data_IF_838860935355
#
_entry.id   IF_838860935355
#
_cell.length_a   1.000
_cell.length_b   1.000
_cell.length_c   1.000
_cell.angle_alpha   90.00
_cell.angle_beta   90.00
_cell.angle_gamma   90.00
#
_symmetry.space_group_name_H-M   'P 1'
#
loop_
_entity.id
_entity.type
_entity.pdbx_description
1 polymer ?
#
# COMPACT_ATOMS: atom_id res chain seq x y z
N UNK A 1 3.36 25.25 34.76
CA UNK A 1 3.43 25.86 33.59
C UNK A 1 3.69 23.95 32.50
N UNK A 2 2.71 23.56 32.61
CA UNK A 2 2.56 22.08 31.65
C UNK A 2 2.82 22.67 29.97
N UNK A 3 4.05 21.94 29.49
CA UNK A 3 3.66 21.89 28.05
C UNK A 3 3.32 20.73 27.82
N UNK A 4 2.03 21.33 27.20
CA UNK A 4 1.00 20.76 26.02
C UNK A 4 2.44 20.31 25.10
N UNK A 5 2.76 19.04 25.36
CA UNK A 5 2.87 18.17 24.53
C UNK A 5 1.91 18.29 23.39
N UNK A 6 2.20 18.47 21.96
CA UNK A 6 1.00 17.96 20.87
C UNK A 6 0.73 17.11 20.97
N UNK A 7 -0.44 16.65 21.46
CA UNK A 7 -1.34 14.98 21.28
C UNK A 7 -0.68 14.43 19.75
N UNK A 8 0.40 13.70 19.58
CA UNK A 8 0.11 12.75 18.67
C UNK A 8 -1.52 12.94 17.92
N UNK A 9 -1.86 13.32 17.09
CA UNK A 9 -3.12 13.00 16.07
C UNK A 9 -3.00 11.46 16.24
N UNK A 10 -4.01 10.78 16.79
CA UNK A 10 -3.96 9.43 16.59
C UNK A 10 -4.36 8.99 15.57
N UNK A 11 -3.69 7.60 14.73
CA UNK A 11 -4.25 7.32 13.88
C UNK A 11 -5.62 6.48 14.05
N UNK A 12 -6.27 6.13 13.22
CA UNK A 12 -6.63 6.53 11.94
C UNK A 12 -6.39 8.52 11.98
N UNK A 13 -6.43 8.69 10.69
CA UNK A 13 -6.65 10.47 10.52
C UNK A 13 -7.78 10.70 10.72
N UNK A 14 -8.25 11.80 10.83
CA UNK A 14 -10.09 12.34 10.57
C UNK A 14 -10.15 13.78 10.15
N UNK A 15 -11.26 14.14 9.66
CA UNK A 15 -11.25 14.97 9.31
C UNK A 15 -10.60 15.44 8.07
N UNK A 16 -10.12 16.69 7.76
CA UNK A 16 -9.65 17.11 6.92
C UNK A 16 -8.45 16.99 6.44
N UNK A 17 -7.15 15.99 7.47
CA UNK A 17 -6.49 15.59 7.23
C UNK A 17 -6.48 13.80 6.26
N UNK A 18 -8.17 13.32 7.42
CA UNK A 18 -8.01 12.10 6.07
C UNK A 18 -8.41 12.21 4.93
N UNK A 19 -9.76 13.27 4.58
CA UNK A 19 -9.73 13.18 3.05
C UNK A 19 -8.39 13.54 1.89
N UNK A 20 -7.43 14.77 2.65
CA UNK A 20 -6.55 15.39 2.12
C UNK A 20 -5.59 13.74 1.64
N UNK A 21 -5.20 12.79 2.62
CA UNK A 21 -4.47 11.31 2.82
C UNK A 21 -5.39 10.56 1.45
N UNK A 22 -6.62 10.64 1.75
CA UNK A 22 -7.58 9.91 0.79
C UNK A 22 -7.19 9.75 -0.74
N UNK A 23 -7.82 11.31 -0.83
CA UNK A 23 -7.11 12.11 -2.39
C UNK A 23 -6.15 11.74 -2.57
N UNK A 24 -4.96 12.30 -2.06
CA UNK A 24 -3.15 12.05 -2.28
C UNK A 24 -3.44 10.36 -2.59
N UNK A 25 -3.39 9.57 -1.79
CA UNK A 25 -3.37 7.83 -2.18
C UNK A 25 -4.12 7.54 -3.45
N UNK A 26 -5.39 7.91 -4.02
CA UNK A 26 -6.33 8.18 -5.25
C UNK A 26 -5.21 8.29 -5.89
N UNK A 27 -4.92 9.70 -6.22
CA UNK A 27 -4.18 10.28 -7.24
C UNK A 27 -2.66 9.42 -7.59
N UNK A 28 -1.94 8.63 -5.97
CA UNK A 28 -0.98 7.97 -6.29
C UNK A 28 -1.82 6.58 -6.73
N UNK A 29 -2.27 6.29 -6.97
CA UNK A 29 -2.89 5.00 -7.38
C UNK A 29 -3.53 5.30 -9.09
N UNK A 30 -3.68 6.50 -9.68
CA UNK A 30 -3.80 6.74 -11.27
C UNK A 30 -3.09 6.71 -11.34
N UNK A 31 -1.79 7.32 -10.90
CA UNK A 31 -0.19 7.73 -11.27
C UNK A 31 0.15 5.97 -11.53
N UNK A 32 0.63 5.53 -10.39
CA UNK A 32 0.71 4.46 -10.24
C UNK A 32 0.24 2.96 -11.65
N UNK A 33 -0.96 3.18 -11.83
CA UNK A 33 -1.29 2.13 -12.80
C UNK A 33 -0.87 3.07 -14.61
N UNK A 34 -1.00 4.42 -14.66
CA UNK A 34 -0.46 5.22 -15.67
C UNK A 34 1.27 4.57 -16.40
N UNK A 35 2.05 4.56 -15.08
CA UNK A 35 3.32 4.34 -15.11
C UNK A 35 3.13 2.82 -15.61
N UNK A 36 2.29 1.91 -14.88
CA UNK A 36 1.91 0.35 -15.80
C UNK A 36 2.10 0.18 -16.56
N UNK A 37 1.01 0.93 -17.47
CA UNK A 37 1.05 0.83 -19.05
C UNK A 37 1.69 1.20 -19.88
N UNK A 38 2.71 2.23 -19.17
CA UNK A 38 3.82 3.01 -19.63
C UNK A 38 5.27 2.27 -19.73
N UNK A 39 5.26 1.73 -18.86
CA UNK A 39 6.60 0.96 -18.48
C UNK A 39 6.12 -0.75 -18.10
N UNK A 40 5.66 -1.34 -18.96
CA UNK A 40 5.34 -2.85 -18.92
C UNK A 40 6.66 -3.40 -17.88
N UNK A 41 7.48 -3.22 -17.11
CA UNK A 41 8.68 -3.65 -16.25
C UNK A 41 8.50 -2.65 -15.34
N UNK A 42 7.95 -1.89 -15.47
CA UNK A 42 7.59 -0.60 -14.26
C UNK A 42 6.95 -1.29 -12.78
N UNK A 43 7.53 -2.05 -11.99
CA UNK A 43 7.06 -2.39 -10.56
C UNK A 43 6.00 -2.94 -10.05
N UNK A 44 5.47 -3.67 -9.85
CA UNK A 44 3.88 -3.70 -8.97
C UNK A 44 4.48 -3.23 -7.38
N UNK A 45 4.03 -1.83 -7.24
CA UNK A 45 4.79 -2.00 -6.11
C UNK A 45 4.15 -0.42 -5.46
N UNK A 46 3.14 0.24 -6.27
CA UNK A 46 2.79 1.94 -5.49
C UNK A 46 1.45 1.24 -5.03
N UNK A 47 0.30 0.51 -6.35
CA UNK A 47 -0.61 -0.27 -5.32
C UNK A 47 -0.62 -0.75 -4.12
N UNK A 48 0.55 -1.62 -3.72
CA UNK A 48 0.33 -2.51 -2.77
C UNK A 48 0.71 -1.38 -1.56
N UNK A 49 1.70 -0.21 -1.73
CA UNK A 49 1.67 0.72 -1.00
C UNK A 49 0.35 1.44 -0.79
N UNK A 50 -0.37 1.85 -1.73
CA UNK A 50 -1.68 2.47 -1.76
C UNK A 50 -2.81 1.76 -0.49
N UNK A 51 -3.12 0.45 -0.71
CA UNK A 51 -3.67 -0.76 0.07
C UNK A 51 -3.14 -0.39 1.84
N UNK A 52 -1.60 -0.54 1.81
CA UNK A 52 -1.37 -0.74 3.15
C UNK A 52 -1.90 0.51 3.75
N UNK A 53 -1.09 1.53 2.78
CA UNK A 53 -1.46 3.09 3.67
C UNK A 53 -2.91 3.30 4.22
N UNK A 54 -3.45 2.89 3.40
CA UNK A 54 -5.18 3.03 2.98
C UNK A 54 -5.47 2.26 4.61
N UNK A 55 -5.49 0.96 4.79
CA UNK A 55 -5.18 0.36 6.23
C UNK A 55 -4.67 1.24 7.34
N UNK A 56 -3.41 1.72 7.11
CA UNK A 56 -2.64 2.25 8.31
C UNK A 56 -3.21 3.28 8.33
N UNK A 57 -3.83 4.71 7.67
CA UNK A 57 -3.88 6.07 7.58
C UNK A 57 -5.31 6.26 7.91
N UNK A 58 -6.08 5.46 7.33
CA UNK A 58 -7.66 5.62 6.86
C UNK A 58 -8.46 4.89 7.63
N UNK A 59 -8.53 3.33 7.71
CA UNK A 59 -9.30 2.93 8.53
C UNK A 59 -10.42 2.62 8.32
N UNK A 60 -11.55 2.91 7.79
CA UNK A 60 -12.91 2.08 7.69
C UNK A 60 -12.87 1.26 6.31
N UNK A 61 -13.47 0.34 6.72
CA UNK A 61 -13.61 -0.93 5.96
C UNK A 61 -14.05 -1.05 4.00
N UNK A 62 -14.46 -0.25 4.62
CA UNK A 62 -15.67 0.49 3.10
C UNK A 62 -14.74 0.63 1.95
N UNK A 63 -13.08 1.14 2.46
CA UNK A 63 -12.20 1.83 1.52
C UNK A 63 -11.87 0.98 0.91
N UNK A 64 -11.54 -0.10 1.41
CA UNK A 64 -10.76 -1.41 0.84
C UNK A 64 -11.68 -2.26 -0.35
N UNK A 65 -13.41 -1.96 -0.92
CA UNK A 65 -13.92 -2.23 -1.76
C UNK A 65 -13.88 -1.30 -2.97
N UNK A 66 -13.68 0.63 -2.65
CA UNK A 66 -13.77 1.31 -3.10
C UNK A 66 -12.09 1.05 -4.00
N UNK A 67 -11.02 1.09 -3.07
CA UNK A 67 -10.06 1.37 -3.92
C UNK A 67 -10.02 0.12 -4.88
N UNK A 68 -10.36 -1.36 -4.74
CA UNK A 68 -10.57 -2.59 -5.52
C UNK A 68 -11.33 -2.15 -6.57
N UNK A 69 -12.66 -1.41 -6.52
CA UNK A 69 -13.16 -0.89 -7.69
C UNK A 69 -12.34 0.09 -8.57
N UNK A 70 -11.52 1.69 -7.88
CA UNK A 70 -10.84 1.92 -8.54
C UNK A 70 -9.95 1.01 -9.64
N UNK A 71 -9.40 0.76 -8.86
CA UNK A 71 -7.95 -0.17 -9.79
C UNK A 71 -8.25 -1.48 -10.92
N UNK A 72 -10.18 -1.74 -10.54
CA UNK A 72 -10.33 -2.70 -11.58
C UNK A 72 -10.84 -1.74 -12.70
N UNK A 73 -11.76 -0.78 -12.64
CA UNK A 73 -12.21 0.49 -13.66
C UNK A 73 -10.68 0.86 -14.51
N UNK A 74 -9.57 0.96 -13.45
CA UNK A 74 -8.53 1.50 -14.32
C UNK A 74 -7.63 0.24 -15.27
N UNK A 75 -7.86 -0.74 -14.64
CA UNK A 75 -7.36 -2.15 -15.42
C UNK A 75 -8.13 -2.24 -16.71
N UNK A 76 -9.82 -2.08 -16.14
CA UNK A 76 -10.74 -2.13 -17.79
C UNK A 76 -10.44 -0.97 -18.28
N UNK A 77 -10.72 0.04 -18.46
CA UNK A 77 -10.21 1.24 -19.24
C UNK A 77 -8.46 0.92 -20.03
N UNK A 78 -7.49 0.46 -19.61
CA UNK A 78 -6.29 0.14 -20.20
C UNK A 78 -7.05 -0.90 -21.17
N UNK A 79 -7.53 -2.12 -20.58
CA UNK A 79 -7.87 -3.26 -21.71
C UNK A 79 -8.74 -2.34 -23.06
N UNK A 80 -9.55 -1.41 -22.69
CA UNK A 80 -10.73 -1.14 -23.37
C UNK A 80 -9.79 -0.18 -24.36
N UNK A 81 -8.80 0.98 -24.17
CA UNK A 81 -8.10 1.76 -24.80
C UNK A 81 -7.08 0.97 -26.00
N UNK A 82 -6.67 -0.33 -25.16
CA UNK A 82 -5.70 -0.93 -26.02
C UNK A 82 -4.66 -0.55 -25.47
N UNK A 83 -4.23 0.24 -24.69
CA UNK A 83 -3.14 0.45 -23.78
C UNK A 83 -2.58 -0.75 -23.06
N UNK A 84 -3.50 -2.06 -22.55
CA UNK A 84 -3.29 -3.09 -21.74
C UNK A 84 -3.89 -4.51 -22.66
N UNK A 85 -3.32 -5.59 -22.50
CA UNK A 85 -3.72 -6.84 -22.71
C UNK A 85 -4.50 -7.74 -21.88
N UNK A 86 -5.37 -8.52 -22.13
CA UNK A 86 -5.94 -9.26 -21.40
C UNK A 86 -5.54 -10.53 -20.52
N UNK A 87 -3.99 -10.54 -20.51
CA UNK A 87 -2.83 -11.55 -20.20
C UNK A 87 -3.02 -11.37 -18.67
N UNK A 88 -3.61 -10.07 -17.90
CA UNK A 88 -3.98 -9.84 -16.45
C UNK A 88 -5.46 -9.94 -15.82
N UNK A 89 -6.17 -9.69 -16.89
CA UNK A 89 -7.54 -10.25 -16.62
C UNK A 89 -7.88 -11.60 -16.94
N UNK A 90 -7.74 -12.33 -15.69
CA UNK A 90 -8.11 -14.18 -15.75
C UNK A 90 -8.78 -14.09 -14.27
N UNK A 91 -9.03 -15.47 -14.13
CA UNK A 91 -9.75 -15.50 -12.66
C UNK A 91 -8.90 -15.57 -11.48
N UNK A 92 -7.54 -15.74 -11.93
CA UNK A 92 -6.41 -15.19 -10.75
C UNK A 92 -6.58 -13.38 -10.14
N UNK A 93 -7.65 -13.18 -10.99
CA UNK A 93 -7.78 -11.38 -10.13
C UNK A 93 -8.20 -11.55 -9.24
N UNK A 94 -9.19 -12.52 -8.84
CA UNK A 94 -9.55 -12.54 -6.92
C UNK A 94 -8.37 -13.22 -5.92
N UNK A 95 -7.49 -13.75 -6.32
CA UNK A 95 -6.20 -13.87 -5.29
C UNK A 95 -5.58 -12.48 -5.02
N UNK A 96 -5.51 -11.31 -6.65
CA UNK A 96 -5.07 -9.94 -6.24
C UNK A 96 -6.04 -9.44 -5.27
N UNK A 97 -7.27 -9.41 -5.14
CA UNK A 97 -7.86 -8.62 -4.07
C UNK A 97 -7.96 -9.41 -2.82
N UNK A 98 -7.75 -10.31 -2.87
CA UNK A 98 -6.99 -10.85 -1.51
C UNK A 98 -5.64 -10.56 -0.97
N UNK A 99 -4.98 -10.87 -2.01
CA UNK A 99 -3.13 -9.94 -1.77
C UNK A 99 -3.39 -8.99 -0.86
N UNK A 100 -4.38 -7.37 -1.70
CA UNK A 100 -5.03 -6.49 -1.08
C UNK A 100 -5.46 -6.20 -0.07
N UNK A 101 -6.18 -7.04 0.08
CA UNK A 101 -7.45 -7.29 1.94
C UNK A 101 -6.15 -7.64 2.39
N UNK A 102 -4.85 -8.47 2.42
CA UNK A 102 -3.76 -8.49 3.38
C UNK A 102 -3.09 -7.20 3.72
N UNK A 103 -2.50 -6.69 2.97
CA UNK A 103 -1.92 -5.67 2.86
C UNK A 103 -2.70 -4.49 4.03
N UNK A 104 -4.31 -4.15 3.78
CA UNK A 104 -4.59 -3.66 4.01
C UNK A 104 -5.26 -3.85 5.56
N UNK A 105 -4.96 -5.49 6.07
CA UNK A 105 -4.61 -5.77 7.50
C UNK A 105 -4.08 -5.20 8.03
N UNK A 106 -3.04 -5.87 7.08
CA UNK A 106 -1.40 -5.15 7.27
C UNK A 106 -0.90 -4.14 8.06
N UNK A 107 -1.43 -3.16 7.12
CA UNK A 107 -1.45 -1.95 7.50
C UNK A 107 -2.67 -1.24 9.09
N UNK A 108 -3.53 -2.19 9.36
CA UNK A 108 -4.05 -1.51 10.44
C UNK A 108 -3.40 -2.71 11.30
N UNK A 109 -3.13 -3.41 11.60
CA UNK A 109 -1.60 -4.03 12.67
C UNK A 109 -1.06 -3.27 12.89
N UNK A 110 0.04 -2.81 11.69
CA UNK A 110 0.60 -1.79 11.64
C UNK A 110 0.51 -0.39 12.59
N UNK A 111 -0.25 0.43 12.53
CA UNK A 111 -1.00 1.80 12.57
C UNK A 111 -1.46 1.20 14.62
N UNK A 112 -1.63 0.33 14.48
CA UNK A 112 -2.52 -0.12 15.90
C UNK A 112 -0.97 -0.44 16.91
N UNK A 113 -0.06 -1.19 16.35
CA UNK A 113 1.28 -1.57 16.99
C UNK A 113 2.31 0.21 17.27
N UNK A 114 2.52 0.79 16.22
CA UNK A 114 2.72 2.00 16.00
C UNK A 114 2.56 2.81 17.33
N UNK A 115 0.97 2.71 17.61
CA UNK A 115 0.18 3.77 18.24
C UNK A 115 0.78 2.80 20.14
N UNK A 116 0.93 1.76 20.07
CA UNK A 116 0.63 1.05 21.28
C UNK A 116 2.33 1.30 21.72
N UNK A 117 3.30 1.12 20.81
CA UNK A 117 4.73 1.25 21.48
C UNK A 117 5.34 2.94 21.48
N UNK A 118 4.19 3.87 21.22
CA UNK A 118 4.72 5.32 21.52
C UNK A 118 5.74 5.59 20.71
N UNK A 119 6.41 5.07 19.35
CA UNK A 119 6.77 5.33 18.52
C UNK A 119 8.53 5.25 19.07
N UNK A 120 8.48 4.31 20.02
CA UNK A 120 9.57 3.77 20.50
C UNK A 120 10.21 2.95 20.05
N UNK A 121 9.93 1.55 19.59
CA UNK A 121 10.01 0.49 18.71
C UNK A 121 9.23 -0.13 17.45
N UNK A 122 10.44 -0.22 16.26
CA UNK A 122 9.98 -0.08 15.17
C UNK A 122 9.94 -1.40 14.75
N UNK A 123 10.23 -2.24 15.48
CA UNK A 123 10.18 -3.71 15.48
C UNK A 123 8.98 -4.50 14.90
N UNK A 124 8.34 -4.14 15.94
CA UNK A 124 6.99 -4.89 15.05
C UNK A 124 6.14 -4.31 14.45
N UNK A 125 5.89 -2.94 13.91
CA UNK A 125 5.32 -2.96 12.82
C UNK A 125 5.78 -2.97 11.79
N UNK A 126 7.10 -2.73 11.90
CA UNK A 126 8.52 -3.36 10.41
C UNK A 126 8.08 -5.08 10.39
N UNK A 127 7.99 -5.59 11.00
CA UNK A 127 7.29 -7.06 10.85
C UNK A 127 6.20 -7.27 10.68
N UNK A 128 5.17 -6.82 10.87
CA UNK A 128 3.88 -6.26 10.11
C UNK A 128 3.64 -6.13 8.79
N UNK A 129 4.70 -4.55 8.28
CA UNK A 129 4.70 -4.79 6.89
C UNK A 129 5.40 -5.58 5.79
N UNK A 130 6.47 -6.68 6.37
CA UNK A 130 6.95 -7.32 5.91
C UNK A 130 6.39 -8.65 6.02
N UNK A 131 5.47 -9.12 6.45
CA UNK A 131 4.51 -10.50 6.55
C UNK A 131 3.73 -10.19 6.14
N UNK A 132 2.91 -8.90 6.32
CA UNK A 132 1.91 -8.70 4.83
C UNK A 132 2.50 -8.73 3.60
N UNK A 133 3.24 -7.86 3.52
CA UNK A 133 3.95 -7.83 1.78
C UNK A 133 4.56 -9.05 1.09
N UNK A 134 4.73 -9.83 1.81
CA UNK A 134 5.33 -11.37 1.49
C UNK A 134 3.98 -12.37 1.50
N UNK A 135 3.33 -12.16 2.20
CA UNK A 135 2.02 -12.51 2.09
C UNK A 135 1.09 -12.47 0.69
N UNK A 136 0.92 -10.77 0.50
CA UNK A 136 0.32 -10.36 -0.76
C UNK A 136 1.44 -10.51 -1.75
N UNK A 137 2.86 -10.99 -1.77
CA UNK A 137 3.19 -10.84 -3.32
C UNK A 137 3.14 -12.89 -3.20
N UNK A 138 3.25 -13.79 -2.73
CA UNK A 138 2.97 -15.04 -2.57
C UNK A 138 1.26 -15.20 -3.09
N UNK A 139 0.44 -14.45 -2.32
CA UNK A 139 -0.95 -15.15 -3.14
C UNK A 139 -0.79 -14.29 -4.42
N UNK A 140 -0.59 -12.94 -4.55
CA UNK A 140 -0.64 -12.04 -5.98
C UNK A 140 0.26 -13.19 -7.16
N UNK A 141 1.36 -13.85 -6.64
CA UNK A 141 2.26 -14.53 -7.49
C UNK A 141 2.03 -15.95 -7.65
N UNK A 142 1.31 -16.76 -7.17
CA UNK A 142 0.75 -18.13 -6.78
C UNK A 142 -0.74 -17.56 -7.13
N UNK A 143 -1.73 -16.65 -7.12
CA UNK A 143 -2.91 -16.74 -7.92
C UNK A 143 -2.85 -16.63 -9.31
N UNK A 144 -1.70 -15.72 -10.06
CA UNK A 144 -1.66 -15.76 -11.42
C UNK A 144 -0.94 -16.89 -11.40
N UNK A 145 0.53 -17.20 -10.97
CA UNK A 145 0.54 -18.99 -11.99
C UNK A 145 -0.10 -19.96 -11.81
N UNK A 146 -1.18 -20.06 -10.51
CA UNK A 146 -1.85 -21.50 -10.84
C UNK A 146 -3.26 -21.33 -11.33
N UNK A 147 -3.88 -19.85 -11.07
CA UNK A 147 -5.22 -19.85 -11.61
C UNK A 147 -5.60 -18.92 -12.87
N UNK A 148 -4.43 -17.92 -13.34
CA UNK A 148 -4.72 -17.87 -15.24
C UNK A 148 -4.64 -17.93 -15.80
N UNK A 149 -4.67 -19.51 -15.58
CA UNK A 149 -4.73 -20.81 -17.33
C UNK A 149 -3.37 -20.38 -18.01
N UNK A 150 -2.21 -18.98 -18.02
CA UNK A 150 -1.02 -19.01 -18.39
C UNK A 150 -0.33 -19.88 -18.74
N UNK A 151 -0.32 -20.55 -17.44
CA UNK A 151 0.89 -21.92 -17.03
C UNK A 151 0.27 -23.36 -17.35
N UNK A 152 0.34 -23.72 -18.74
CA UNK A 152 -0.26 -25.22 -18.66
C UNK A 152 0.40 -26.23 -17.66
N UNK A 153 1.87 -26.14 -17.50
CA UNK A 153 1.96 -27.04 -16.84
C UNK A 153 2.64 -26.35 -15.27
N UNK A 154 2.03 -25.97 -14.40
CA UNK A 154 1.99 -25.26 -13.10
C UNK A 154 2.52 -26.02 -12.32
N UNK A 155 3.95 -25.76 -11.97
CA UNK A 155 4.32 -26.69 -10.54
C UNK A 155 4.85 -26.21 -9.31
N UNK A 156 4.39 -26.59 -8.45
CA UNK A 156 5.11 -25.87 -7.01
C UNK A 156 6.56 -25.89 -6.85
N UNK A 157 7.22 -26.80 -7.28
CA UNK A 157 8.70 -26.44 -7.89
C UNK A 157 9.46 -25.37 -9.22
N UNK A 158 8.40 -25.63 -9.72
CA UNK A 158 8.36 -24.54 -10.88
C UNK A 158 8.30 -22.83 -10.18
N UNK A 159 6.96 -22.44 -9.48
CA UNK A 159 6.82 -21.27 -9.14
C UNK A 159 7.87 -21.22 -7.76
N UNK A 160 8.64 -21.89 -6.96
CA UNK A 160 9.40 -21.81 -6.05
C UNK A 160 10.77 -20.95 -6.56
N UNK A 161 11.35 -21.80 -7.81
CA UNK A 161 12.55 -21.50 -8.87
C UNK A 161 12.22 -20.15 -8.74
N UNK A 162 11.46 -19.47 -9.94
CA UNK A 162 11.20 -18.59 -10.21
C UNK A 162 10.47 -17.30 -8.88
N UNK A 163 10.51 -17.63 -7.72
CA UNK A 163 9.67 -16.46 -6.85
C UNK A 163 11.07 -15.52 -6.23
N UNK A 164 12.57 -16.06 -6.26
CA UNK A 164 12.97 -15.30 -5.62
C UNK A 164 13.29 -13.75 -6.12
N UNK A 165 13.35 -13.71 -8.13
CA UNK A 165 13.69 -13.14 -8.59
C UNK A 165 12.93 -11.25 -8.19
N UNK A 166 11.84 -11.07 -8.46
CA UNK A 166 11.27 -9.48 -7.99
C UNK A 166 10.80 -9.53 -6.27
N UNK A 167 10.84 -10.93 -5.81
CA UNK A 167 10.72 -10.46 -4.15
C UNK A 167 11.23 -9.17 -3.85
N UNK A 168 12.39 -9.54 -3.36
CA UNK A 168 13.27 -8.27 -2.91
C UNK A 168 12.88 -7.06 -3.05
N UNK A 169 12.63 -6.85 -4.58
CA UNK A 169 12.84 -5.66 -5.15
C UNK A 169 11.13 -4.91 -4.82
N UNK A 170 10.07 -5.98 -4.49
CA UNK A 170 8.50 -5.10 -4.57
C UNK A 170 8.51 -4.99 -2.89
N UNK A 171 9.15 -6.27 -2.46
CA UNK A 171 9.16 -4.95 -0.85
C UNK A 171 10.13 -3.99 -0.45
N UNK A 172 10.90 -4.27 -1.23
CA UNK A 172 11.70 -2.93 -0.63
C UNK A 172 10.77 -1.51 -1.10
N UNK A 173 10.47 -1.63 -2.42
CA UNK A 173 9.34 -0.74 -2.91
C UNK A 173 8.18 -0.50 -2.01
N UNK A 174 8.03 -1.44 -1.39
CA UNK A 174 6.54 -1.46 -1.09
C UNK A 174 6.98 -0.73 0.92
N UNK A 175 8.35 -1.19 1.07
CA UNK A 175 9.09 -0.14 2.45
C UNK A 175 8.99 0.94 2.01
N UNK A 176 9.67 1.58 0.82
CA UNK A 176 10.36 2.43 0.44
C UNK A 176 9.25 4.01 0.32
N UNK A 177 7.69 3.40 -0.01
CA UNK A 177 6.57 3.82 0.18
C UNK A 177 5.91 4.31 1.14
N UNK A 178 6.06 3.30 1.89
CA UNK A 178 5.47 3.29 3.52
C UNK A 178 6.54 4.32 3.77
N UNK A 179 7.79 4.12 3.73
CA UNK A 179 8.85 4.84 4.44
C UNK A 179 8.66 6.32 4.34
N UNK A 180 8.58 6.38 2.92
CA UNK A 180 8.21 8.04 2.70
C UNK A 180 7.14 9.17 3.04
N UNK A 181 5.65 7.98 3.02
CA UNK A 181 4.40 8.63 3.23
C UNK A 181 4.69 9.05 4.77
N UNK A 182 5.20 7.49 6.15
CA UNK A 182 5.46 8.15 7.45
C UNK A 182 6.53 9.24 7.65
N UNK A 183 7.35 9.05 6.77
CA UNK A 183 8.34 10.17 6.96
C UNK A 183 7.49 12.18 6.41
N UNK A 184 6.78 11.93 5.23
CA UNK A 184 6.43 13.31 5.33
C UNK A 184 5.45 13.61 6.17
N UNK A 185 4.44 12.50 7.12
CA UNK A 185 3.65 12.53 8.00
C UNK A 185 4.19 13.26 9.34
N UNK A 186 5.50 12.60 9.93
CA UNK A 186 6.15 13.01 10.76
C UNK A 186 6.46 14.68 10.35
N UNK A 187 7.11 14.81 9.33
CA UNK A 187 7.19 16.36 8.98
C UNK A 187 6.47 17.36 8.48
N UNK A 188 5.42 17.28 8.32
CA UNK A 188 4.18 17.94 8.55
C UNK A 188 4.00 18.08 10.14
N UNK A 189 3.91 17.35 10.72
CA UNK A 189 3.72 17.04 12.07
C UNK A 189 4.83 18.21 13.08
N UNK A 190 6.25 18.03 12.72
CA UNK A 190 7.27 19.08 13.05
C UNK A 190 7.01 20.19 12.56
N UNK A 191 6.63 20.07 11.45
CA UNK A 191 5.89 21.80 10.78
C UNK A 191 5.44 22.52 11.82
N UNK A 192 4.00 22.13 12.13
CA UNK A 192 2.84 22.22 12.94
C UNK A 192 3.29 22.43 14.23
N UNK A 193 4.08 22.09 14.47
CA UNK A 193 4.78 21.91 16.32
C UNK A 193 5.31 23.19 16.52
N UNK A 194 5.87 24.02 15.33
CA UNK A 194 6.46 24.71 15.20
C UNK A 194 5.66 25.99 15.94
N UNK A 195 5.98 27.05 17.08
CA UNK A 195 5.08 28.09 17.66
C UNK A 195 5.83 29.01 16.66
N UNK A 196 4.71 29.85 16.10
CA UNK A 196 5.41 31.43 15.40
C UNK A 196 6.64 31.95 16.14
N UNK A 197 7.32 31.95 14.95
CA UNK A 197 8.93 32.41 15.09
C UNK A 197 8.51 33.99 15.72
N UNK A 198 7.93 34.84 16.22
CA UNK A 198 7.22 36.12 16.44
C UNK A 198 6.39 36.53 16.74
N UNK A 199 6.33 36.17 18.14
CA UNK A 199 5.68 37.39 19.41
C UNK A 199 6.78 37.61 19.83
N UNK A 200 7.61 38.35 20.01
CA UNK A 200 8.35 38.75 21.12
C UNK A 200 8.81 40.46 20.53
N UNK A 201 8.14 41.30 21.32
CA UNK A 201 8.67 42.54 21.31
C UNK A 201 6.50 43.37 21.67
#
# INVERSE_FOLDING_TARGET
MMARRAAATPLPLQGSAARACGIALAGLMVCARGEHFANADALPTASWAVFFLAGALLGPLWMLPLLFGIVSLLDLIGLASGSSSDWCLSPAYWALALAYAVLWWGGLLFASQLQRQAWRRVTRPLLALLISGSAAYVLSKAGFYFLSGRYPHATLSGFIAHMPADYPHALATLAGYVGLAFALLAAHRAAGARPPMGARA
#
